data_IF_373058979159
#
_entry.id   IF_373058979159
#
_cell.length_a   1.000
_cell.length_b   1.000
_cell.length_c   1.000
_cell.angle_alpha   90.00
_cell.angle_beta   90.00
_cell.angle_gamma   90.00
#
_symmetry.space_group_name_H-M   'P 1'
#
loop_
_entity.id
_entity.type
_entity.pdbx_description
1 polymer ?
#
# COMPACT_ATOMS: atom_id res chain seq x y z
N UNK A 1 -13.22 11.56 -11.67
CA UNK A 1 -12.23 12.05 -12.83
C UNK A 1 -10.89 11.13 -11.69
N UNK A 2 -10.17 11.90 -11.39
CA UNK A 2 -9.08 11.04 -10.55
C UNK A 2 -9.55 10.53 -9.67
N UNK A 3 -10.95 10.34 -9.05
CA UNK A 3 -11.70 9.44 -8.02
C UNK A 3 -11.60 8.39 -8.81
N UNK A 4 -12.37 7.95 -9.64
CA UNK A 4 -12.49 6.86 -10.49
C UNK A 4 -11.13 6.55 -10.65
N UNK A 5 -10.56 6.92 -11.07
CA UNK A 5 -9.54 6.01 -11.90
C UNK A 5 -8.44 5.49 -10.22
N UNK A 6 -8.72 6.61 -9.32
CA UNK A 6 -8.07 5.62 -8.17
C UNK A 6 -8.72 4.71 -7.38
N UNK A 7 -9.31 4.73 -7.56
CA UNK A 7 -11.02 3.29 -7.40
C UNK A 7 -10.54 2.52 -7.99
N UNK A 8 -10.50 2.61 -9.52
CA UNK A 8 -9.98 1.09 -10.10
C UNK A 8 -8.80 0.59 -9.55
N UNK A 9 -7.60 1.76 -9.40
CA UNK A 9 -6.39 1.30 -8.58
C UNK A 9 -6.28 1.01 -7.22
N UNK A 10 -7.63 1.28 -6.70
CA UNK A 10 -7.59 0.67 -4.98
C UNK A 10 -7.69 -0.79 -5.22
N UNK A 11 -8.24 -0.86 -5.85
CA UNK A 11 -8.72 -3.09 -5.97
C UNK A 11 -7.26 -3.61 -6.20
N UNK A 12 -6.22 -2.88 -6.75
CA UNK A 12 -5.02 -3.45 -6.68
C UNK A 12 -4.36 -4.27 -5.50
N UNK A 13 -3.36 -4.78 -5.19
CA UNK A 13 -2.75 -4.74 -4.33
C UNK A 13 -1.37 -3.57 -4.41
N UNK A 14 -0.44 -3.69 -3.10
CA UNK A 14 0.66 -2.66 -2.91
C UNK A 14 1.20 -3.03 -3.91
N UNK A 15 1.55 -4.78 -3.41
CA UNK A 15 3.04 -4.90 -4.83
C UNK A 15 2.59 -5.00 -6.18
N UNK A 16 0.95 -5.16 -6.49
CA UNK A 16 0.84 -4.85 -7.86
C UNK A 16 1.21 -3.36 -8.91
N UNK A 17 0.33 -2.47 -7.60
CA UNK A 17 0.46 -1.23 -7.92
C UNK A 17 1.98 -0.37 -8.11
N UNK A 18 3.00 -1.29 -7.71
CA UNK A 18 4.17 -0.59 -7.32
C UNK A 18 4.83 -0.92 -8.90
N UNK A 19 4.58 -2.70 -9.03
CA UNK A 19 5.19 -3.43 -9.98
C UNK A 19 4.38 -2.53 -10.99
N UNK A 20 3.58 -1.96 -11.55
CA UNK A 20 2.63 -1.49 -12.49
C UNK A 20 3.35 0.23 -12.78
N UNK A 21 3.68 0.83 -11.54
CA UNK A 21 4.19 2.29 -11.99
C UNK A 21 5.54 2.02 -12.44
N UNK A 22 6.44 0.93 -12.31
CA UNK A 22 7.71 0.49 -12.19
C UNK A 22 7.28 0.54 -13.93
N UNK A 23 6.64 -0.59 -14.43
CA UNK A 23 6.93 -0.90 -15.41
C UNK A 23 6.15 -0.05 -16.37
N UNK A 24 5.36 1.01 -15.92
CA UNK A 24 4.80 1.90 -16.91
C UNK A 24 5.75 3.03 -17.32
N UNK A 25 7.11 3.05 -16.86
CA UNK A 25 7.67 3.95 -17.02
C UNK A 25 9.28 3.13 -17.23
N UNK A 26 8.82 1.86 -18.10
CA UNK A 26 9.81 0.85 -18.32
C UNK A 26 11.02 1.21 -18.10
N UNK A 27 10.84 1.03 -16.14
CA UNK A 27 11.98 1.04 -15.49
C UNK A 27 12.15 -0.46 -15.33
N UNK A 28 13.41 -0.93 -15.14
CA UNK A 28 13.78 -2.62 -15.06
C UNK A 28 14.14 -2.56 -13.02
N UNK A 29 13.67 -3.68 -12.82
CA UNK A 29 13.35 -4.45 -11.20
C UNK A 29 14.54 -4.05 -10.75
N UNK A 30 15.92 -3.94 -11.12
CA UNK A 30 17.48 -3.79 -10.88
C UNK A 30 17.67 -2.03 -10.62
N UNK A 31 17.07 -1.19 -11.13
CA UNK A 31 17.64 0.13 -11.14
C UNK A 31 16.20 0.45 -9.73
N UNK A 32 15.04 -0.26 -9.52
CA UNK A 32 14.84 0.74 -8.58
C UNK A 32 15.06 -0.51 -7.48
N UNK A 33 15.16 -1.44 -7.31
CA UNK A 33 15.99 -2.53 -6.30
C UNK A 33 17.60 -1.19 -5.75
N UNK A 34 18.32 -1.22 -6.36
CA UNK A 34 19.39 0.04 -6.30
C UNK A 34 19.26 1.37 -5.33
N UNK A 35 18.15 1.83 -6.27
CA UNK A 35 17.69 3.03 -5.58
C UNK A 35 16.71 3.09 -4.38
N UNK A 36 16.13 1.90 -4.28
CA UNK A 36 15.94 1.51 -2.75
C UNK A 36 17.02 1.18 -1.78
N UNK A 37 18.24 0.33 -2.29
CA UNK A 37 19.64 0.37 -1.18
C UNK A 37 19.03 -1.19 -1.13
N UNK A 38 18.40 -1.90 -1.79
CA UNK A 38 17.84 -3.54 -1.20
C UNK A 38 17.97 -4.83 -2.87
N UNK A 39 17.90 -5.99 -2.42
CA UNK A 39 18.18 -7.03 -3.53
C UNK A 39 17.06 -6.60 -4.27
N UNK A 40 17.50 -6.99 -5.70
CA UNK A 40 16.21 -7.24 -6.63
C UNK A 40 15.42 -8.43 -6.06
N UNK A 41 16.09 -9.27 -5.90
CA UNK A 41 15.05 -10.40 -4.81
C UNK A 41 14.04 -9.99 -4.04
N UNK A 42 14.82 -8.95 -3.20
CA UNK A 42 13.40 -8.36 -2.21
C UNK A 42 12.29 -7.56 -2.79
N UNK A 43 12.58 -6.90 -3.71
CA UNK A 43 11.98 -5.84 -4.55
C UNK A 43 10.85 -6.82 -5.43
N UNK A 44 11.73 -7.72 -6.10
CA UNK A 44 10.51 -8.89 -6.12
C UNK A 44 9.39 -8.91 -5.77
N UNK A 45 9.86 -10.03 -4.24
CA UNK A 45 8.50 -10.00 -3.54
C UNK A 45 7.79 -9.65 -2.63
N UNK A 46 8.31 -8.21 -3.03
CA UNK A 46 7.22 -7.04 -2.56
C UNK A 46 6.57 -6.43 -3.42
N UNK A 47 7.00 -6.94 -4.58
CA UNK A 47 5.74 -6.58 -5.80
C UNK A 47 5.01 -7.81 -5.89
N UNK A 48 5.37 -8.97 -5.36
CA UNK A 48 4.27 -10.08 -5.58
C UNK A 48 3.57 -10.28 -4.27
N UNK A 49 4.20 -9.42 -3.21
CA UNK A 49 3.29 -9.33 -1.63
C UNK A 49 3.80 -10.61 -0.93
N UNK A 50 4.45 -10.72 -1.16
CA UNK A 50 5.38 -12.12 -0.55
C UNK A 50 6.52 -11.49 0.76
N UNK A 51 6.59 -10.12 0.96
CA UNK A 51 7.60 -9.52 1.58
C UNK A 51 7.22 -8.27 2.08
N UNK A 52 6.90 -8.14 3.53
CA UNK A 52 6.74 -6.38 3.86
C UNK A 52 7.63 -5.10 3.60
N UNK A 53 7.19 -4.45 3.24
CA UNK A 53 8.25 -3.25 2.30
C UNK A 53 7.96 -2.39 4.02
N UNK A 54 9.12 -2.02 4.51
CA UNK A 54 8.97 -1.05 5.67
C UNK A 54 8.93 0.52 5.42
N UNK A 55 8.91 1.31 6.20
CA UNK A 55 8.20 2.63 6.27
C UNK A 55 9.70 3.41 5.60
N UNK A 56 10.66 3.20 5.25
CA UNK A 56 11.50 3.60 4.56
C UNK A 56 11.48 3.59 3.36
N UNK A 57 11.54 1.93 2.90
CA UNK A 57 10.96 1.43 1.58
C UNK A 57 9.95 2.21 1.14
N UNK A 58 8.58 2.81 1.73
CA UNK A 58 7.29 3.41 1.24
C UNK A 58 7.89 4.88 1.26
N UNK A 59 8.46 5.58 1.65
CA UNK A 59 9.26 6.46 1.96
C UNK A 59 9.91 7.10 0.37
N UNK A 60 10.86 6.08 0.41
CA UNK A 60 11.48 6.18 -0.98
C UNK A 60 11.06 5.75 -2.55
N UNK A 61 9.70 4.61 -2.12
CA UNK A 61 8.76 4.30 -3.51
C UNK A 61 7.92 5.58 -3.37
N UNK A 62 7.40 6.39 -2.79
CA UNK A 62 7.16 7.43 -2.81
C UNK A 62 7.48 9.05 -3.38
N UNK A 63 8.87 8.84 -3.24
CA UNK A 63 9.81 10.03 -3.67
C UNK A 63 10.18 9.43 -5.49
N UNK A 64 10.32 8.46 -5.28
CA UNK A 64 11.26 7.83 -6.92
C UNK A 64 9.96 7.67 -8.12
N UNK A 65 8.47 7.92 -7.67
CA UNK A 65 7.35 7.88 -8.28
C UNK A 65 6.49 8.85 -8.16
N UNK A 66 6.89 10.05 -7.54
CA UNK A 66 6.57 11.07 -7.00
C UNK A 66 4.93 11.11 -7.07
N UNK A 67 4.65 10.24 -5.83
CA UNK A 67 3.38 9.94 -4.76
C UNK A 67 3.26 10.21 -4.19
N UNK A 68 1.85 10.71 -3.11
CA UNK A 68 2.02 11.15 -1.82
C UNK A 68 2.43 10.33 -0.84
N UNK A 69 3.36 10.20 -0.15
CA UNK A 69 3.42 9.20 0.84
C UNK A 69 2.32 8.66 1.96
N UNK A 70 1.31 9.47 1.75
CA UNK A 70 0.54 9.26 2.71
C UNK A 70 -0.31 8.33 2.03
N UNK A 71 -1.02 8.65 0.64
CA UNK A 71 -2.02 7.71 -0.06
C UNK A 71 -1.16 6.06 -0.25
N UNK A 72 0.48 6.22 -0.64
CA UNK A 72 0.94 5.04 -1.02
C UNK A 72 1.27 4.43 0.58
N UNK A 73 1.30 4.84 1.50
CA UNK A 73 1.06 4.28 2.91
C UNK A 73 -0.53 3.91 3.19
N UNK A 74 -1.62 4.31 2.87
CA UNK A 74 -3.02 3.72 2.82
C UNK A 74 -3.12 2.77 2.14
N UNK A 75 -2.66 2.79 0.81
CA UNK A 75 -2.70 1.50 0.28
C UNK A 75 -1.93 0.30 0.74
N UNK A 76 -0.66 0.26 1.54
CA UNK A 76 -0.01 -0.77 1.87
C UNK A 76 -0.59 -1.66 3.07
N UNK A 77 -1.17 -0.27 4.21
CA UNK A 77 -1.71 -0.65 5.33
C UNK A 77 -3.21 -1.53 5.20
N UNK A 78 -4.09 -0.36 4.07
CA UNK A 78 -5.36 -1.34 3.64
C UNK A 78 -4.98 -2.48 3.22
N UNK A 79 -4.03 -3.54 2.57
CA UNK A 79 -3.71 -4.52 2.09
C UNK A 79 -4.07 -5.19 3.22
N UNK A 80 -3.21 -5.14 4.28
CA UNK A 80 -2.74 -6.12 5.46
C UNK A 80 -4.23 -6.39 6.24
N UNK A 81 -5.00 -5.13 6.21
CA UNK A 81 -6.28 -5.14 6.61
C UNK A 81 -7.16 -6.11 5.96
N UNK A 82 -7.37 -5.73 4.81
CA UNK A 82 -7.84 -7.08 3.74
C UNK A 82 -7.81 -8.25 3.94
N UNK A 83 -6.17 -8.47 3.80
CA UNK A 83 -5.96 -10.23 4.07
C UNK A 83 -6.23 -10.19 5.28
N UNK A 84 -6.31 -9.78 6.27
CA UNK A 84 -6.92 -10.38 7.33
C UNK A 84 -8.07 -10.79 8.00
N UNK A 85 -8.97 -9.72 6.81
CA UNK A 85 -10.39 -9.83 6.76
C UNK A 85 -11.20 -10.65 5.57
N UNK A 86 -10.08 -11.14 5.23
CA UNK A 86 -10.99 -11.79 3.85
C UNK A 86 -11.81 -13.00 3.56
N UNK A 87 -10.97 -13.83 5.12
CA UNK A 87 -11.72 -15.30 5.05
C UNK A 87 -12.75 -15.00 6.26
N UNK A 88 -13.14 -14.11 6.46
CA UNK A 88 -14.33 -13.69 7.74
C UNK A 88 -15.62 -13.43 6.69
N UNK A 89 -16.32 -14.26 7.44
CA UNK A 89 -17.68 -13.92 6.99
C UNK A 89 -18.39 -12.52 7.15
N UNK A 90 -17.93 -11.88 8.32
CA UNK A 90 -18.47 -10.61 8.47
C UNK A 90 -17.36 -9.43 8.73
N UNK A 91 -16.67 -9.52 7.57
CA UNK A 91 -15.29 -8.83 7.72
C UNK A 91 -15.92 -7.27 7.61
N UNK A 92 -16.55 -7.16 6.43
CA UNK A 92 -17.45 -5.93 6.30
C UNK A 92 -18.30 -5.60 7.45
N UNK A 93 -18.76 -6.29 8.80
CA UNK A 93 -18.78 -5.22 9.61
C UNK A 93 -18.08 -5.34 10.29
N UNK A 94 -16.93 -6.10 10.70
CA UNK A 94 -15.75 -5.88 11.29
C UNK A 94 -14.67 -4.57 11.21
N UNK A 95 -14.97 -4.22 9.75
CA UNK A 95 -14.23 -3.33 9.65
C UNK A 95 -15.34 -1.92 9.58
N UNK A 96 -16.36 -1.72 9.94
CA UNK A 96 -17.25 -0.82 10.11
C UNK A 96 -16.81 -0.78 11.48
N UNK A 97 -17.31 -1.22 11.97
CA UNK A 97 -17.22 -1.80 13.75
C UNK A 97 -15.88 -0.41 13.97
N UNK A 98 -14.81 -1.46 13.36
CA UNK A 98 -12.82 -0.94 13.64
C UNK A 98 -13.29 0.88 13.44
N UNK A 99 -13.91 1.07 12.34
CA UNK A 99 -13.91 2.84 12.07
C UNK A 99 -14.46 3.75 12.93
N UNK A 100 -15.66 2.75 13.79
CA UNK A 100 -16.44 3.76 14.98
C UNK A 100 -15.75 3.51 15.87
N UNK A 101 -14.62 2.71 16.47
CA UNK A 101 -13.86 2.54 17.27
C UNK A 101 -12.47 3.80 17.20
N UNK A 102 -12.27 3.47 16.09
CA UNK A 102 -10.88 4.91 15.26
C UNK A 102 -11.39 6.08 15.80
N UNK A 103 -12.61 6.62 15.36
CA UNK A 103 -13.29 7.66 15.52
C UNK A 103 -12.92 8.27 16.85
N UNK A 104 -14.10 7.20 17.58
CA UNK A 104 -13.85 7.79 19.29
C UNK A 104 -12.81 7.42 19.58
N UNK A 105 -11.67 6.80 19.31
CA UNK A 105 -10.42 7.44 19.81
C UNK A 105 -9.47 8.45 19.53
N UNK A 106 -10.01 8.84 18.77
CA UNK A 106 -9.40 10.42 17.77
C UNK A 106 -10.33 11.45 18.55
N UNK A 107 -11.89 11.09 18.85
CA UNK A 107 -12.25 12.58 19.62
C UNK A 107 -12.04 12.72 20.96
N UNK A 108 -11.14 11.74 21.14
CA UNK A 108 -10.82 11.60 22.77
C UNK A 108 -9.26 12.04 22.90
N UNK A 109 -8.98 12.00 21.97
CA UNK A 109 -7.21 12.43 21.85
C UNK A 109 -7.44 13.90 21.55
N UNK A 110 -8.50 14.71 20.90
CA UNK A 110 -8.23 16.03 20.71
C UNK A 110 -8.75 16.54 22.00
N UNK A 111 -9.54 15.75 22.91
CA UNK A 111 -9.77 16.65 24.01
C UNK A 111 -8.73 16.80 25.19
#
# INVERSE_FOLDING_TARGET
MSKQMMSKQNNTSFGEYIRQLREDRNLPLRKIAAELDIDTSTLSKIEKNERNASEQIIEKLSEIFAIDKADLKVRYLSDKITYQLLNEEDGIEILKVAEQKIKYHNQQKVQ
#
